data_IF_063962202623
#
_entry.id   IF_063962202623
#
_cell.length_a   1.000
_cell.length_b   1.000
_cell.length_c   1.000
_cell.angle_alpha   90.00
_cell.angle_beta   90.00
_cell.angle_gamma   90.00
#
_symmetry.space_group_name_H-M   'P 1'
#
loop_
_entity.id
_entity.type
_entity.pdbx_description
1 polymer ?
#
# COMPACT_ATOMS: atom_id res chain seq x y z
N UNK A 1 13.47 -17.43 -35.26
CA UNK A 1 13.39 -16.98 -33.80
C UNK A 1 13.12 -17.82 -32.47
N UNK A 2 14.47 -18.21 -32.31
CA UNK A 2 14.16 -19.21 -31.31
C UNK A 2 13.78 -18.89 -29.85
N UNK A 3 12.69 -18.90 -29.28
CA UNK A 3 12.32 -18.79 -28.10
C UNK A 3 13.40 -19.44 -27.19
N UNK A 4 14.21 -18.32 -26.19
CA UNK A 4 14.74 -18.57 -25.37
C UNK A 4 13.84 -19.10 -24.23
N UNK A 5 14.49 -20.32 -23.39
CA UNK A 5 13.49 -21.20 -22.31
C UNK A 5 13.95 -20.24 -21.21
N UNK A 6 12.43 -20.40 -20.27
CA UNK A 6 12.45 -20.12 -19.66
C UNK A 6 14.22 -20.18 -18.19
N UNK A 7 14.43 -21.65 -18.48
CA UNK A 7 15.99 -21.78 -17.72
C UNK A 7 17.26 -21.37 -18.12
N UNK A 8 17.31 -20.97 -19.58
CA UNK A 8 18.40 -20.40 -20.27
C UNK A 8 18.39 -18.94 -20.08
N UNK A 9 16.99 -18.33 -19.60
CA UNK A 9 17.36 -16.61 -19.44
C UNK A 9 17.34 -17.02 -17.99
N UNK A 10 17.08 -17.74 -16.70
CA UNK A 10 17.44 -17.67 -15.37
C UNK A 10 18.99 -17.90 -15.36
N UNK A 11 19.86 -19.09 -16.25
CA UNK A 11 20.80 -19.18 -15.86
C UNK A 11 22.00 -18.45 -16.29
N UNK A 12 21.74 -17.57 -17.72
CA UNK A 12 22.54 -16.43 -18.13
C UNK A 12 22.34 -15.37 -17.21
N UNK A 13 21.05 -14.91 -16.50
CA UNK A 13 20.79 -13.77 -15.91
C UNK A 13 21.96 -14.65 -14.53
N UNK A 14 21.70 -15.41 -14.17
CA UNK A 14 22.79 -16.21 -12.89
C UNK A 14 24.32 -15.77 -12.73
N UNK A 15 25.08 -15.82 -14.28
CA UNK A 15 25.72 -15.55 -14.70
C UNK A 15 26.61 -14.37 -14.11
N UNK A 16 26.00 -13.29 -14.35
CA UNK A 16 25.77 -11.49 -14.57
C UNK A 16 26.17 -11.02 -12.96
N UNK A 17 26.10 -12.18 -12.34
CA UNK A 17 25.97 -11.57 -10.66
C UNK A 17 26.98 -12.11 -9.70
N UNK A 18 27.35 -11.16 -9.19
CA UNK A 18 28.42 -10.92 -8.18
C UNK A 18 28.45 -11.96 -7.55
N UNK A 19 29.63 -12.92 -6.93
CA UNK A 19 29.73 -14.20 -6.10
C UNK A 19 29.09 -14.44 -4.99
N UNK A 20 28.95 -13.08 -4.44
CA UNK A 20 27.94 -12.84 -2.70
C UNK A 20 26.44 -13.09 -3.34
N UNK A 21 26.08 -13.32 -4.89
CA UNK A 21 24.65 -13.39 -5.05
C UNK A 21 24.44 -15.02 -5.24
N UNK A 22 25.17 -15.83 -5.19
CA UNK A 22 24.29 -17.24 -5.26
C UNK A 22 24.20 -17.77 -3.98
N UNK A 23 24.83 -17.46 -2.90
CA UNK A 23 24.09 -17.94 -1.91
C UNK A 23 22.64 -17.55 -1.73
N UNK A 24 22.22 -16.24 -2.07
CA UNK A 24 21.08 -15.63 -1.84
C UNK A 24 19.76 -16.65 -2.28
N UNK A 25 19.77 -16.78 -3.99
CA UNK A 25 19.37 -17.83 -4.58
C UNK A 25 19.17 -19.39 -4.77
N UNK A 26 20.13 -19.69 -3.38
CA UNK A 26 20.15 -20.81 -2.93
C UNK A 26 19.17 -20.85 -1.72
N UNK A 27 19.38 -20.14 -1.13
CA UNK A 27 18.45 -20.34 -0.05
C UNK A 27 16.67 -19.94 0.17
N UNK A 28 16.04 -19.03 -1.18
CA UNK A 28 15.26 -18.55 -1.42
C UNK A 28 14.36 -17.34 -0.74
N UNK A 29 15.42 -16.51 0.45
CA UNK A 29 14.84 -15.93 1.24
C UNK A 29 14.60 -14.45 0.19
N UNK A 30 13.32 -14.31 0.23
CA UNK A 30 12.76 -12.48 0.00
C UNK A 30 12.98 -11.55 1.16
N UNK A 31 13.58 -11.80 2.28
CA UNK A 31 14.30 -10.39 3.00
C UNK A 31 15.37 -10.34 2.18
N UNK A 32 15.99 -11.17 1.81
CA UNK A 32 17.43 -11.10 1.29
C UNK A 32 17.81 -10.34 -0.01
N UNK A 33 16.21 -10.73 -1.10
CA UNK A 33 16.09 -10.37 -2.32
C UNK A 33 15.78 -8.82 -2.18
N UNK A 34 15.06 -8.18 -1.23
CA UNK A 34 14.38 -7.20 -1.04
C UNK A 34 15.61 -6.68 -0.13
N UNK A 35 16.70 -6.32 0.31
CA UNK A 35 17.69 -6.14 0.78
C UNK A 35 18.86 -5.58 -0.45
N UNK A 36 18.84 -6.71 -1.25
CA UNK A 36 19.59 -6.39 -2.74
C UNK A 36 18.86 -5.41 -3.44
N UNK A 37 17.47 -5.55 -3.84
CA UNK A 37 17.19 -4.45 -4.62
C UNK A 37 17.56 -2.97 -3.73
N UNK A 38 17.36 -3.14 -2.32
CA UNK A 38 17.31 -1.61 -1.85
C UNK A 38 18.92 -1.20 -2.03
N UNK A 39 19.95 -2.18 -1.54
CA UNK A 39 21.44 -2.15 -1.77
C UNK A 39 21.34 -1.32 -3.49
N UNK A 40 20.81 -2.24 -4.06
CA UNK A 40 21.35 -1.11 -5.88
C UNK A 40 20.54 0.14 -6.46
N UNK A 41 19.70 0.30 -5.71
CA UNK A 41 19.25 1.62 -5.78
C UNK A 41 20.22 2.71 -4.97
N UNK A 42 20.40 2.35 -3.25
CA UNK A 42 21.10 3.47 -2.64
C UNK A 42 22.27 3.38 -3.27
N UNK A 43 23.17 2.60 -3.18
CA UNK A 43 24.42 2.69 -3.71
C UNK A 43 25.09 3.43 -5.16
N UNK A 44 23.99 3.01 -5.81
CA UNK A 44 24.48 2.82 -7.31
C UNK A 44 23.60 3.44 -8.44
N UNK A 45 22.19 4.26 -8.15
CA UNK A 45 21.38 5.30 -8.18
C UNK A 45 20.94 4.52 -9.31
N UNK A 46 20.27 5.58 -10.23
CA UNK A 46 19.72 5.36 -11.48
C UNK A 46 20.16 4.24 -12.34
N UNK A 47 21.30 4.46 -12.53
CA UNK A 47 22.19 3.18 -13.78
C UNK A 47 21.96 1.79 -13.23
N UNK A 48 21.71 1.28 -11.49
CA UNK A 48 21.43 0.35 -11.35
C UNK A 48 20.10 0.15 -11.34
N UNK A 49 19.04 0.67 -11.59
CA UNK A 49 17.59 0.83 -11.63
C UNK A 49 17.03 -0.41 -12.33
N UNK A 50 17.50 -0.66 -12.96
CA UNK A 50 16.76 -2.52 -13.52
C UNK A 50 17.34 -3.50 -13.02
N UNK A 51 18.96 -3.34 -12.08
CA UNK A 51 19.10 -4.60 -11.37
C UNK A 51 18.01 -4.36 -9.69
N UNK A 52 17.74 -3.54 -9.45
CA UNK A 52 16.98 -3.36 -8.35
C UNK A 52 15.51 -3.87 -8.67
N UNK A 53 15.06 -3.46 -9.75
CA UNK A 53 13.56 -3.74 -9.89
C UNK A 53 13.35 -5.56 -10.52
N UNK A 54 14.84 -5.97 -10.57
CA UNK A 54 14.45 -7.59 -11.00
C UNK A 54 14.95 -8.19 -9.51
N UNK A 55 15.22 -7.37 -8.68
CA UNK A 55 15.64 -8.28 -6.95
C UNK A 55 14.42 -7.72 -6.91
N UNK A 56 13.60 -6.95 -6.69
CA UNK A 56 12.27 -6.80 -5.88
C UNK A 56 11.21 -7.74 -6.62
N UNK A 57 10.79 -7.47 -7.26
CA UNK A 57 10.35 -8.50 -8.23
C UNK A 57 10.70 -9.91 -8.28
N UNK A 58 11.64 -10.54 -7.82
CA UNK A 58 11.83 -11.89 -7.02
C UNK A 58 11.59 -11.66 -5.55
N UNK A 59 11.57 -10.43 -4.26
CA UNK A 59 11.10 -10.64 -3.46
C UNK A 59 10.01 -10.73 -3.17
N UNK A 60 9.03 -10.18 -3.92
CA UNK A 60 7.50 -10.24 -4.40
C UNK A 60 7.23 -11.89 -4.75
N UNK A 61 7.97 -12.34 -5.38
CA UNK A 61 8.06 -13.93 -6.19
C UNK A 61 7.84 -14.73 -5.00
N UNK A 62 8.50 -14.71 -3.59
CA UNK A 62 9.00 -15.12 -2.55
C UNK A 62 8.30 -14.93 -1.38
N UNK A 63 8.24 -13.40 -1.31
CA UNK A 63 7.38 -12.96 0.30
C UNK A 63 6.04 -12.53 0.09
N UNK A 64 5.72 -12.94 -1.38
CA UNK A 64 4.07 -12.90 -1.41
C UNK A 64 3.18 -11.26 -1.14
N UNK A 65 2.46 -11.00 -0.87
CA UNK A 65 1.83 -9.34 -0.88
C UNK A 65 1.84 -8.89 0.07
N UNK A 66 2.50 -9.16 1.51
CA UNK A 66 3.06 -8.90 2.38
C UNK A 66 4.68 -7.97 2.45
N UNK A 67 5.63 -8.46 0.75
CA UNK A 67 6.45 -8.29 0.38
C UNK A 67 5.95 -6.91 -0.64
N UNK A 68 4.91 -7.03 -1.37
CA UNK A 68 4.93 -6.49 -2.51
C UNK A 68 4.12 -4.63 -1.84
N UNK A 69 3.67 -4.64 -0.87
CA UNK A 69 3.66 -3.66 0.00
C UNK A 69 5.13 -3.04 0.66
N UNK A 70 5.98 -3.75 0.78
CA UNK A 70 7.18 -3.10 1.73
C UNK A 70 7.80 -2.42 0.46
N UNK A 71 7.80 -3.18 -0.54
CA UNK A 71 8.67 -2.89 -2.29
C UNK A 71 8.19 -1.43 -2.23
N UNK A 72 6.79 -1.78 -2.39
CA UNK A 72 5.77 -0.38 -2.81
C UNK A 72 6.48 1.06 -1.18
N UNK A 73 6.69 0.95 -0.14
CA UNK A 73 6.92 2.08 0.43
C UNK A 73 8.68 2.26 0.54
N UNK A 74 9.21 1.29 -0.47
CA UNK A 74 10.48 1.41 -0.29
C UNK A 74 11.00 2.33 -2.34
N UNK A 75 10.17 1.68 -2.87
CA UNK A 75 9.79 3.13 -3.92
C UNK A 75 9.49 4.33 -3.54
N UNK A 76 8.87 4.57 -2.91
CA UNK A 76 8.95 6.18 -2.34
C UNK A 76 9.53 6.62 -1.68
N UNK A 77 10.55 6.08 -0.97
CA UNK A 77 11.66 6.80 -0.54
C UNK A 77 12.62 7.05 -1.30
N UNK A 78 12.80 6.32 -2.79
CA UNK A 78 13.52 6.40 -3.75
C UNK A 78 13.20 7.25 -4.56
N UNK A 79 12.03 8.15 -4.81
CA UNK A 79 11.24 8.86 -5.85
C UNK A 79 10.88 7.90 -7.05
N UNK A 80 10.64 6.39 -7.19
CA UNK A 80 10.26 6.16 -8.19
C UNK A 80 8.36 5.97 -8.12
N UNK A 81 7.62 7.28 -8.17
CA UNK A 81 6.27 7.01 -7.70
C UNK A 81 5.65 6.11 -8.69
N UNK A 82 6.47 5.67 -9.83
CA UNK A 82 5.65 5.11 -10.77
C UNK A 82 4.98 3.53 -10.32
N UNK A 83 6.71 3.40 -9.74
CA UNK A 83 6.98 1.75 -9.62
C UNK A 83 5.89 1.62 -7.97
N UNK A 84 5.84 2.67 -7.35
CA UNK A 84 5.06 2.74 -6.05
C UNK A 84 4.07 2.75 -6.05
N UNK A 85 3.37 3.23 -7.10
CA UNK A 85 2.02 3.34 -7.39
C UNK A 85 1.68 2.12 -8.13
N UNK A 86 2.42 0.90 -8.86
CA UNK A 86 2.19 -0.09 -9.31
C UNK A 86 2.62 -1.10 -8.33
N UNK A 87 3.12 -0.98 -7.39
CA UNK A 87 3.41 -2.49 -6.53
C UNK A 87 2.29 -2.39 -5.16
N UNK A 88 1.69 -1.05 -5.04
CA UNK A 88 0.94 -0.88 -4.67
C UNK A 88 -0.73 -1.76 -4.76
N UNK A 89 -0.63 -1.38 -6.34
CA UNK A 89 -1.97 -1.66 -6.87
C UNK A 89 -1.55 -3.12 -7.09
N UNK A 90 -0.86 -3.71 -7.59
CA UNK A 90 -0.27 -5.39 -7.16
C UNK A 90 -0.76 -5.68 -6.21
N UNK A 91 -0.82 -4.90 -4.81
CA UNK A 91 -0.63 -5.59 -3.28
C UNK A 91 -2.47 -6.08 -3.21
N UNK A 92 -3.02 -4.96 -3.74
CA UNK A 92 -4.24 -4.73 -3.32
C UNK A 92 -5.04 -5.55 -4.41
N UNK A 93 -4.50 -5.77 -5.27
CA UNK A 93 -4.82 -6.67 -5.89
C UNK A 93 -5.06 -8.24 -5.93
N UNK A 94 -3.95 -8.45 -4.86
CA UNK A 94 -3.45 -9.81 -4.91
C UNK A 94 -3.90 -10.10 -3.20
N UNK A 95 -4.18 -8.91 -2.68
CA UNK A 95 -5.02 -9.04 -1.47
C UNK A 95 -6.36 -9.60 -0.94
N UNK A 96 -7.25 -8.69 -1.72
CA UNK A 96 -8.14 -8.77 -2.07
C UNK A 96 -9.15 -9.17 -3.37
N UNK A 97 -8.37 -9.88 -4.00
CA UNK A 97 -9.10 -10.70 -5.42
C UNK A 97 -10.08 -11.82 -4.92
N UNK A 98 -10.00 -12.47 -3.67
CA UNK A 98 -10.57 -13.59 -3.48
C UNK A 98 -11.19 -13.40 -2.23
N UNK A 99 -11.72 -12.46 -1.65
CA UNK A 99 -12.14 -11.71 -0.11
C UNK A 99 -13.38 -13.05 -0.24
N UNK A 100 -13.47 -13.24 1.39
CA UNK A 100 -14.10 -14.55 1.69
C UNK A 100 -15.72 -13.61 1.84
N UNK A 101 -15.33 -12.56 1.88
CA UNK A 101 -17.17 -12.17 2.18
C UNK A 101 -17.63 -11.56 0.75
N UNK A 102 -16.92 -11.98 -0.27
CA UNK A 102 -17.30 -11.34 -1.85
C UNK A 102 -16.73 -10.05 -2.01
N UNK A 103 -16.22 -9.41 -0.78
CA UNK A 103 -16.06 -7.87 -0.97
C UNK A 103 -14.78 -7.40 -2.13
N UNK A 104 -15.13 -6.86 -3.12
CA UNK A 104 -13.93 -5.79 -4.40
C UNK A 104 -13.43 -5.18 -3.77
N UNK A 105 -12.16 -4.93 -3.99
CA UNK A 105 -11.41 -3.52 -3.58
C UNK A 105 -10.84 -3.51 -5.24
N UNK A 106 -11.56 -1.84 -5.59
CA UNK A 106 -10.62 -1.45 -6.53
C UNK A 106 -8.79 -1.36 -6.54
N UNK A 107 -7.87 -2.05 -7.24
CA UNK A 107 -6.29 -1.43 -7.43
C UNK A 107 -6.23 -0.27 -7.11
N UNK A 108 -6.94 0.95 -7.65
CA UNK A 108 -6.80 1.92 -7.33
C UNK A 108 -7.44 3.07 -6.34
N UNK A 109 -8.04 2.25 -4.85
CA UNK A 109 -8.53 2.85 -3.64
C UNK A 109 -7.08 3.68 -3.32
N UNK A 110 -6.88 4.52 -2.53
CA UNK A 110 -6.03 5.58 -2.52
C UNK A 110 -4.80 5.32 -3.02
N UNK A 111 -5.21 6.01 -4.39
CA UNK A 111 -3.99 6.13 -5.42
C UNK A 111 -2.82 6.94 -4.60
N UNK A 112 -1.71 6.22 -4.97
CA UNK A 112 -0.47 7.69 -4.83
C UNK A 112 -0.76 8.58 -5.76
N UNK A 113 -0.79 9.78 -5.32
CA UNK A 113 -0.68 10.95 -6.86
C UNK A 113 0.42 12.20 -6.40
N UNK A 114 1.46 11.95 -7.49
CA UNK A 114 2.56 12.72 -7.02
C UNK A 114 2.66 14.00 -7.97
N UNK A 115 3.38 15.12 -6.98
CA UNK A 115 3.85 16.42 -8.37
C UNK A 115 5.11 16.35 -9.23
N UNK A 116 5.35 16.89 -9.91
CA UNK A 116 6.46 17.40 -11.00
C UNK A 116 7.77 16.83 -10.38
N UNK A 117 7.71 17.09 -8.72
CA UNK A 117 9.13 16.96 -8.17
C UNK A 117 9.34 15.54 -7.49
N UNK A 118 8.25 14.58 -7.64
CA UNK A 118 7.69 13.72 -7.12
C UNK A 118 7.72 13.45 -5.93
N UNK A 119 7.17 14.29 -4.91
CA UNK A 119 6.13 14.87 -3.74
C UNK A 119 4.87 13.77 -3.94
N UNK A 120 5.12 13.03 -2.89
CA UNK A 120 3.51 12.93 -2.46
C UNK A 120 2.68 13.99 -2.66
N UNK A 121 1.83 14.15 -3.40
CA UNK A 121 0.39 15.43 -3.08
C UNK A 121 -1.26 14.54 -2.79
N UNK A 122 -1.46 15.77 -1.96
CA UNK A 122 -2.97 15.14 -2.37
C UNK A 122 -3.18 15.60 -0.83
N UNK A 123 -4.67 14.93 -0.35
CA UNK A 123 -5.02 16.01 1.37
C UNK A 123 -5.81 14.95 1.49
N UNK A 124 -7.80 15.27 0.03
CA UNK A 124 -8.35 14.70 0.41
C UNK A 124 -8.97 13.70 -0.39
N UNK A 125 -8.07 12.27 0.85
CA UNK A 125 -8.40 11.19 -0.14
C UNK A 125 -9.83 10.55 0.31
N UNK A 126 -9.90 9.65 -0.38
CA UNK A 126 -11.57 8.93 0.37
C UNK A 126 -11.56 7.54 -1.13
N UNK A 127 -13.11 7.32 -0.78
CA UNK A 127 -13.47 5.20 -1.11
C UNK A 127 -14.92 5.62 -0.75
N UNK A 128 -15.49 5.06 -2.12
CA UNK A 128 -16.89 4.99 -2.69
C UNK A 128 -17.01 3.76 -2.32
N UNK A 129 -18.05 3.49 -1.44
CA UNK A 129 -18.62 2.17 -1.37
C UNK A 129 -19.39 1.46 -1.77
N UNK A 130 -20.16 0.66 -2.78
CA UNK A 130 -21.00 0.29 -3.37
C UNK A 130 -22.00 -0.84 -2.78
N UNK A 131 -23.20 -0.51 -2.14
CA UNK A 131 -23.89 -2.25 -1.66
C UNK A 131 -25.27 -2.10 -1.61
N UNK A 132 -25.68 -3.26 -1.22
CA UNK A 132 -26.93 -2.88 -1.27
C UNK A 132 -28.28 -2.55 0.03
N UNK A 133 -27.60 -2.36 1.22
CA UNK A 133 -28.35 -2.34 2.60
C UNK A 133 -27.74 -0.71 2.61
N UNK A 134 -27.75 0.22 2.73
CA UNK A 134 -27.58 1.73 2.95
C UNK A 134 -27.50 1.99 4.74
N UNK A 135 -28.33 1.38 5.18
CA UNK A 135 -27.90 1.68 6.69
C UNK A 135 -26.96 0.90 7.40
N UNK A 136 -26.99 -0.17 6.90
CA UNK A 136 -25.73 -0.90 7.51
C UNK A 136 -24.60 -0.47 7.04
N UNK A 137 -24.02 -0.10 5.52
CA UNK A 137 -23.18 1.08 4.85
C UNK A 137 -23.01 2.01 5.86
N UNK A 138 -23.78 3.22 5.97
CA UNK A 138 -23.81 3.45 6.70
C UNK A 138 -22.89 3.55 8.40
N UNK A 139 -23.62 2.64 8.68
CA UNK A 139 -22.90 1.79 10.19
C UNK A 139 -21.28 1.63 10.25
N UNK A 140 -21.10 0.49 9.00
CA UNK A 140 -19.84 0.00 8.81
C UNK A 140 -18.86 1.06 8.80
N UNK A 141 -18.90 2.18 7.62
CA UNK A 141 -18.61 3.68 7.35
C UNK A 141 -18.34 4.45 8.72
N UNK A 142 -18.90 4.72 9.23
CA UNK A 142 -19.06 5.71 10.78
C UNK A 142 -17.61 4.89 11.26
N UNK A 143 -18.13 3.39 11.68
CA UNK A 143 -17.12 2.92 12.25
C UNK A 143 -15.59 2.37 11.58
N UNK A 144 -15.98 2.64 10.47
CA UNK A 144 -14.36 2.80 9.50
C UNK A 144 -13.79 4.05 9.69
N UNK A 145 -14.39 5.28 10.00
CA UNK A 145 -13.94 6.79 9.78
C UNK A 145 -13.27 6.53 11.27
N UNK A 146 -13.96 6.30 12.33
CA UNK A 146 -13.39 6.58 13.14
C UNK A 146 -11.69 5.60 13.81
N UNK A 147 -11.53 4.41 13.18
CA UNK A 147 -10.63 3.67 13.28
C UNK A 147 -9.59 4.36 12.17
N UNK A 148 -10.01 4.39 11.07
CA UNK A 148 -8.94 5.36 10.23
C UNK A 148 -8.20 6.59 11.07
N UNK A 149 -8.82 7.62 11.86
CA UNK A 149 -8.30 8.33 12.40
C UNK A 149 -7.21 8.14 13.85
N UNK A 150 -7.00 6.35 13.77
CA UNK A 150 -5.85 5.68 14.61
C UNK A 150 -4.94 5.23 13.57
N UNK A 151 -4.55 5.31 12.61
CA UNK A 151 -4.22 4.89 11.38
C UNK A 151 -2.81 5.89 11.63
N UNK A 152 -1.59 4.99 11.54
CA UNK A 152 -0.14 5.67 11.38
C UNK A 152 0.36 5.77 10.30
N UNK A 153 1.03 6.37 9.57
CA UNK A 153 2.07 6.43 8.32
C UNK A 153 2.35 5.21 7.80
N UNK A 154 2.68 4.55 9.23
CA UNK A 154 3.69 3.13 9.09
C UNK A 154 2.63 2.14 8.85
N UNK A 155 1.49 2.21 8.75
CA UNK A 155 0.42 1.48 8.93
C UNK A 155 -0.12 0.84 10.10
N UNK A 156 0.26 1.55 11.37
CA UNK A 156 -0.31 0.75 12.16
C UNK A 156 -1.68 1.41 12.69
N UNK A 157 -2.49 0.19 13.68
CA UNK A 157 -3.69 0.68 13.69
C UNK A 157 -3.40 1.01 15.48
N UNK A 158 -3.32 2.03 16.51
CA UNK A 158 -3.37 2.68 17.36
C UNK A 158 -4.84 2.24 18.59
N UNK A 159 -4.55 1.65 19.10
CA UNK A 159 -5.46 1.52 20.45
C UNK A 159 -6.27 2.76 20.88
N UNK A 160 -6.96 2.99 21.85
CA UNK A 160 -7.27 4.37 22.47
C UNK A 160 -6.23 4.93 23.50
N UNK A 161 -5.63 3.48 23.91
CA UNK A 161 -5.09 4.11 25.08
C UNK A 161 -4.12 4.95 24.74
N UNK A 162 -3.11 4.03 23.31
CA UNK A 162 -1.77 4.40 22.72
C UNK A 162 -2.69 5.92 22.19
N UNK A 163 -3.40 6.14 21.35
CA UNK A 163 -3.67 6.90 20.36
C UNK A 163 -3.91 8.45 21.97
N UNK A 164 -4.09 7.79 23.39
CA UNK A 164 -4.91 9.45 24.14
C UNK A 164 -2.98 9.07 24.92
N UNK A 165 -2.41 8.56 24.80
CA UNK A 165 -0.99 8.71 25.15
C UNK A 165 0.01 9.51 24.19
N UNK A 166 -0.20 9.30 23.09
CA UNK A 166 0.44 10.25 21.86
C UNK A 166 -0.14 11.83 21.87
N UNK A 167 -1.32 11.73 22.01
CA UNK A 167 -2.29 12.95 22.10
C UNK A 167 -1.59 13.79 23.60
N UNK A 168 -1.29 13.53 24.66
CA UNK A 168 -0.82 13.93 25.98
C UNK A 168 0.66 14.40 25.60
N UNK A 169 1.23 13.52 24.51
CA UNK A 169 3.09 13.60 25.05
C UNK A 169 3.07 14.64 23.68
N UNK A 170 2.40 14.50 22.87
CA UNK A 170 2.54 15.64 21.55
C UNK A 170 2.01 17.20 22.39
N UNK A 171 1.33 17.45 23.07
CA UNK A 171 0.85 18.78 23.58
C UNK A 171 -0.45 18.75 23.40
N UNK A 172 -0.95 17.99 22.71
CA UNK A 172 -2.97 18.37 22.66
C UNK A 172 -2.74 18.21 20.98
N UNK A 173 -1.78 18.58 20.28
CA UNK A 173 -1.45 18.89 18.92
C UNK A 173 -0.59 17.41 18.36
N UNK A 174 -1.31 16.75 17.96
CA UNK A 174 -0.88 15.32 17.14
C UNK A 174 0.11 16.19 15.84
N UNK A 175 1.37 15.89 16.43
CA UNK A 175 2.56 16.80 15.41
C UNK A 175 1.95 16.24 13.98
N UNK A 176 1.73 17.19 13.12
CA UNK A 176 1.14 17.08 11.72
C UNK A 176 2.11 16.38 10.98
N UNK A 177 3.53 15.83 11.08
CA UNK A 177 4.07 15.30 10.91
C UNK A 177 4.07 13.46 11.48
N UNK A 178 3.60 13.25 12.42
CA UNK A 178 3.19 12.03 13.07
C UNK A 178 1.78 11.16 12.49
N UNK A 179 1.66 11.46 11.73
CA UNK A 179 0.52 10.95 10.09
C UNK A 179 -0.31 10.29 11.05
N UNK A 180 -1.32 10.26 11.31
CA UNK A 180 -2.92 9.98 11.18
C UNK A 180 -3.25 10.57 10.46
N UNK A 181 -5.02 10.12 9.63
CA UNK A 181 -5.34 10.59 8.60
C UNK A 181 -6.04 12.38 10.22
N UNK A 182 -5.52 13.24 9.44
CA UNK A 182 -6.16 14.87 10.16
C UNK A 182 -7.28 14.37 10.66
N UNK A 183 -8.58 14.22 9.82
CA UNK A 183 -9.96 14.01 10.17
C UNK A 183 -10.20 12.79 8.97
N UNK A 184 -11.04 11.88 9.71
CA UNK A 184 -11.87 11.13 8.86
C UNK A 184 -13.58 11.39 9.13
N UNK A 185 -14.12 11.09 7.84
CA UNK A 185 -15.77 11.02 8.07
C UNK A 185 -16.61 10.34 6.92
N UNK A 186 -17.13 9.44 7.10
CA UNK A 186 -18.62 9.34 6.45
C UNK A 186 -19.30 10.10 6.24
N UNK A 187 -20.06 10.11 4.88
CA UNK A 187 -21.40 10.32 4.38
C UNK A 187 -22.41 9.62 3.31
N UNK A 188 -23.00 9.22 3.64
CA UNK A 188 -23.58 7.89 2.83
C UNK A 188 -22.72 6.89 2.48
N UNK A 189 -22.18 6.55 1.35
CA UNK A 189 -21.65 5.20 0.72
C UNK A 189 -19.69 5.97 0.45
N UNK A 190 -19.76 6.93 1.13
CA UNK A 190 -18.18 7.51 1.06
C UNK A 190 -17.55 7.14 2.09
N UNK A 191 -16.23 7.30 2.69
CA UNK A 191 -15.59 7.47 3.48
C UNK A 191 -14.45 8.45 3.18
N UNK A 192 -14.21 9.16 3.68
CA UNK A 192 -13.21 10.80 3.09
C UNK A 192 -12.00 10.78 3.97
N UNK A 193 -10.98 11.50 4.24
CA UNK A 193 -9.78 11.08 5.01
C UNK A 193 -8.99 12.44 4.65
N UNK A 194 -8.67 12.99 5.65
CA UNK A 194 -7.36 14.10 5.24
C UNK A 194 -6.19 13.79 5.81
N UNK A 195 -5.62 13.35 4.61
CA UNK A 195 -4.50 12.87 4.77
C UNK A 195 -3.15 13.75 4.23
N UNK A 196 -2.30 14.50 5.36
CA UNK A 196 -1.31 15.04 4.89
C UNK A 196 -0.27 14.42 3.62
N UNK A 197 0.70 14.88 2.74
CA UNK A 197 1.10 14.33 1.99
C UNK A 197 1.04 12.82 1.12
N UNK A 198 -0.58 12.27 1.03
CA UNK A 198 -0.88 11.47 0.72
C UNK A 198 -1.35 10.21 2.08
N UNK A 199 -1.66 9.26 0.78
CA UNK A 199 -1.80 7.69 1.87
C UNK A 199 -0.89 6.80 1.68
N UNK A 200 0.14 6.51 2.68
CA UNK A 200 1.13 6.06 2.39
C UNK A 200 0.77 4.39 2.17
N UNK A 201 1.82 3.98 1.56
CA UNK A 201 1.51 2.00 1.25
C UNK A 201 0.93 1.25 2.70
N UNK A 202 1.39 1.18 3.32
CA UNK A 202 1.35 0.81 5.18
C UNK A 202 -0.37 1.33 5.45
N UNK A 203 -0.35 2.47 5.42
CA UNK A 203 -1.35 3.32 6.32
C UNK A 203 -2.63 2.73 5.10
N UNK A 204 -2.62 2.70 3.50
CA UNK A 204 -3.71 2.54 3.04
C UNK A 204 -4.20 1.31 2.86
N UNK A 205 -2.98 0.35 3.00
CA UNK A 205 -2.90 -1.21 3.30
C UNK A 205 -4.55 -1.47 4.62
N UNK A 206 -3.92 -0.76 5.67
CA UNK A 206 -4.12 -0.94 6.88
C UNK A 206 -6.34 -0.84 7.22
N UNK A 207 -6.09 0.81 6.69
CA UNK A 207 -7.68 1.38 5.80
C UNK A 207 -8.57 0.65 5.42
N UNK A 208 -7.58 -0.12 4.14
CA UNK A 208 -8.52 -1.19 3.37
C UNK A 208 -8.87 -2.51 4.19
N UNK A 209 -8.10 -3.00 4.84
CA UNK A 209 -8.66 -3.72 6.40
C UNK A 209 -9.10 -3.21 7.20
N UNK A 210 -9.04 -2.36 7.96
CA UNK A 210 -10.54 -1.91 8.77
C UNK A 210 -11.96 -1.36 7.66
N UNK A 211 -11.76 -1.00 6.88
CA UNK A 211 -13.09 -0.68 5.88
C UNK A 211 -13.73 -2.38 5.68
N UNK A 212 -13.02 -3.24 5.11
CA UNK A 212 -13.48 -4.45 4.43
C UNK A 212 -13.62 -5.27 6.01
N UNK A 213 -12.63 -5.32 7.37
CA UNK A 213 -13.55 -5.68 8.61
C UNK A 213 -15.05 -5.14 9.15
N UNK A 214 -14.77 -3.78 8.91
CA UNK A 214 -16.72 -3.72 9.06
C UNK A 214 -17.19 -3.46 8.23
N UNK A 215 -17.27 -3.55 6.82
CA UNK A 215 -18.08 -4.76 5.95
C UNK A 215 -18.80 -5.79 6.07
N UNK A 216 -17.34 -6.42 6.90
CA UNK A 216 -17.85 -8.05 7.25
C UNK A 216 -18.78 -7.97 8.49
N UNK A 217 -18.68 -7.50 9.43
CA UNK A 217 -19.29 -7.23 10.99
C UNK A 217 -20.44 -6.91 10.80
N UNK A 218 -20.82 -6.13 9.63
CA UNK A 218 -22.24 -5.56 9.68
C UNK A 218 -22.93 -6.84 8.55
N UNK A 219 -21.97 -7.56 7.78
CA UNK A 219 -22.57 -8.77 7.28
C UNK A 219 -22.80 -8.31 5.90
N UNK A 220 -22.21 -7.35 5.44
CA UNK A 220 -22.46 -6.56 3.94
C UNK A 220 -21.25 -7.77 3.14
N UNK A 221 -21.85 -8.54 2.22
CA UNK A 221 -21.47 -9.66 1.40
C UNK A 221 -21.35 -8.30 0.00
N UNK A 222 -19.83 -9.02 -1.14
CA UNK A 222 -20.53 -8.33 -2.50
C UNK A 222 -20.18 -6.96 -2.47
N UNK A 223 -20.07 -6.14 -1.54
CA UNK A 223 -19.97 -5.06 -1.70
C UNK A 223 -18.30 -4.46 -2.47
N UNK A 224 -18.82 -3.07 -2.96
CA UNK A 224 -17.44 -2.83 -4.36
C UNK A 224 -17.05 -1.23 -3.67
N UNK A 225 -15.57 -1.58 -2.89
CA UNK A 225 -14.85 -0.25 -2.61
C UNK A 225 -13.56 0.07 -3.63
N UNK A 226 -13.97 1.16 -4.39
CA UNK A 226 -13.85 1.84 -5.70
C UNK A 226 -13.19 3.40 -4.94
N UNK A 227 -12.41 4.28 -5.89
CA UNK A 227 -12.13 5.48 -5.77
C UNK A 227 -13.42 6.31 -5.44
N UNK A 228 -13.15 7.07 -4.94
CA UNK A 228 -13.82 8.10 -4.68
C UNK A 228 -14.06 8.97 -6.07
N UNK A 229 -15.25 9.55 -6.15
CA UNK A 229 -15.67 10.08 -7.69
C UNK A 229 -15.11 11.80 -7.49
N UNK A 230 -14.28 12.12 -8.60
CA UNK A 230 -13.78 13.60 -8.72
C UNK A 230 -12.39 13.30 -7.95
N UNK A 231 -11.78 12.41 -7.33
CA UNK A 231 -10.55 12.28 -7.01
C UNK A 231 -9.64 12.91 -8.05
N UNK A 232 -7.88 13.22 -7.97
CA UNK A 232 -8.00 13.74 -8.70
C UNK A 232 -7.32 12.58 -9.73
N UNK A 233 -7.13 11.06 -9.23
CA UNK A 233 -6.92 10.31 -9.92
C UNK A 233 -7.56 10.02 -11.57
N UNK A 234 -9.06 10.48 -11.57
CA UNK A 234 -9.57 10.89 -12.38
C UNK A 234 -9.38 11.81 -13.41
N UNK A 235 -8.74 12.51 -13.34
CA UNK A 235 -7.97 13.05 -14.28
C UNK A 235 -6.74 13.33 -15.02
#
# INVERSE_FOLDING_TARGET
MVEESRDDRRERLSAQLPDWYRPVLAERDAETAFRLGSYHVLRQGLSHAGFARGWFAVAVELGGVDMAWRVSVEHIDWGDDRLAAWWMRYAISHEYWNHPSGVIVDPTVFALIFDDLGTAVGQDFGVKVVAADGERLEAALDAAARRFALVTADGRELDDHEALERLLEEGGDLDPRNYTPNSAMATNSTVNCDCKDGTMPLMARTMIRILVAELDAVGLRGAEVKPRPGSEVDR
#
